data_IF_195895451270
#
_entry.id   IF_195895451270
#
_cell.length_a   1.000
_cell.length_b   1.000
_cell.length_c   1.000
_cell.angle_alpha   90.00
_cell.angle_beta   90.00
_cell.angle_gamma   90.00
#
_symmetry.space_group_name_H-M   'P 1'
#
loop_
_entity.id
_entity.type
_entity.pdbx_description
1 polymer ?
#
# COMPACT_ATOMS: atom_id res chain seq x y z
N UNK A 1 22.73 21.81 20.78
CA UNK A 1 22.95 23.03 20.92
C UNK A 1 22.82 23.58 19.42
N UNK A 2 21.89 24.89 19.21
CA UNK A 2 21.32 25.10 17.60
C UNK A 2 21.51 26.42 17.84
N UNK A 3 22.41 27.01 16.28
CA UNK A 3 22.16 28.81 16.32
C UNK A 3 21.80 28.87 15.55
N UNK A 4 20.38 29.72 15.56
CA UNK A 4 19.77 30.12 14.42
C UNK A 4 20.09 31.28 13.64
N UNK A 5 21.03 32.09 14.32
CA UNK A 5 21.80 33.25 13.60
C UNK A 5 22.71 32.85 12.37
N UNK A 6 23.29 32.00 13.07
CA UNK A 6 24.34 31.17 12.13
C UNK A 6 24.28 30.77 10.82
N UNK A 7 24.76 30.69 9.57
CA UNK A 7 24.21 30.12 8.38
C UNK A 7 25.80 29.50 8.00
N UNK A 8 25.43 28.51 6.96
CA UNK A 8 25.98 27.33 6.14
C UNK A 8 25.42 27.35 4.79
N UNK A 9 26.76 27.78 3.73
CA UNK A 9 26.09 26.73 2.76
C UNK A 9 26.55 25.54 2.45
N UNK A 10 25.49 24.74 2.16
CA UNK A 10 25.43 23.34 1.76
C UNK A 10 26.23 23.02 0.49
N UNK A 11 27.18 22.28 0.86
CA UNK A 11 27.86 21.75 -0.27
C UNK A 11 28.45 20.11 0.00
N UNK A 12 28.53 19.58 -1.54
CA UNK A 12 29.11 18.00 -1.54
C UNK A 12 30.34 17.99 -0.50
N UNK A 13 31.41 19.01 -1.28
CA UNK A 13 32.75 18.94 -0.55
C UNK A 13 32.77 19.01 1.04
N UNK A 14 31.82 19.52 1.98
CA UNK A 14 32.32 20.16 3.42
C UNK A 14 30.81 18.90 4.06
N UNK A 15 30.17 18.20 3.33
CA UNK A 15 29.41 17.34 3.88
C UNK A 15 29.97 15.94 4.43
N UNK A 16 29.30 15.09 5.26
CA UNK A 16 30.03 14.19 6.07
C UNK A 16 29.05 12.93 5.55
N UNK A 17 28.54 12.94 4.42
CA UNK A 17 27.82 11.99 3.46
C UNK A 17 29.16 11.47 2.44
N UNK A 18 28.93 10.31 2.70
CA UNK A 18 29.89 8.85 2.35
C UNK A 18 29.21 9.72 -0.03
N UNK A 19 28.93 9.88 -0.03
CA UNK A 19 28.54 10.37 -1.50
C UNK A 19 28.80 11.57 -1.94
N UNK A 20 29.08 11.41 -3.51
CA UNK A 20 30.12 12.79 -3.83
C UNK A 20 28.99 13.63 -4.79
N UNK A 21 27.95 13.88 -4.47
CA UNK A 21 26.87 14.97 -4.88
C UNK A 21 26.16 15.44 -3.86
N UNK A 22 25.46 16.27 -3.85
CA UNK A 22 24.47 17.18 -3.07
C UNK A 22 22.94 17.55 -3.75
N UNK A 23 21.88 16.94 -3.22
CA UNK A 23 20.91 18.08 -3.86
C UNK A 23 20.51 19.21 -3.61
N UNK A 24 21.13 19.62 -2.90
CA UNK A 24 20.99 20.73 -2.12
C UNK A 24 22.43 21.76 -2.07
N UNK A 25 23.24 21.66 -3.43
CA UNK A 25 24.76 22.16 -3.38
C UNK A 25 24.24 23.68 -3.89
N UNK A 26 25.01 24.41 -3.19
CA UNK A 26 25.22 25.88 -3.18
C UNK A 26 23.58 26.54 -2.09
N UNK A 27 23.11 25.95 -1.83
CA UNK A 27 21.89 26.47 -0.36
C UNK A 27 22.72 26.90 0.27
N UNK A 28 22.23 28.15 1.14
CA UNK A 28 22.45 28.93 2.15
C UNK A 28 21.58 28.44 3.20
N UNK A 29 21.70 28.08 4.38
CA UNK A 29 20.52 28.14 5.18
C UNK A 29 21.07 28.87 6.50
N UNK A 30 20.50 29.28 6.79
CA UNK A 30 20.22 29.77 8.51
C UNK A 30 19.62 28.43 9.53
N UNK A 31 20.52 28.72 10.58
CA UNK A 31 20.35 27.21 11.64
C UNK A 31 20.93 26.33 11.59
N UNK A 32 22.46 26.50 12.15
CA UNK A 32 23.42 24.96 12.38
C UNK A 32 23.67 24.61 13.69
N UNK A 33 23.61 23.62 13.53
CA UNK A 33 23.97 22.71 14.90
C UNK A 33 25.41 22.79 15.34
N UNK A 34 25.42 23.71 16.57
CA UNK A 34 26.88 23.90 17.02
C UNK A 34 27.77 22.79 17.86
N UNK A 35 26.89 22.17 18.29
CA UNK A 35 27.13 20.92 19.71
C UNK A 35 25.57 20.05 19.07
N UNK A 36 26.45 18.79 19.05
CA UNK A 36 25.23 17.41 18.88
C UNK A 36 25.68 17.22 20.26
N UNK A 37 24.59 16.27 21.01
CA UNK A 37 24.91 15.60 22.30
C UNK A 37 24.28 14.23 21.72
N UNK A 38 24.64 13.25 21.98
CA UNK A 38 23.88 11.67 21.86
C UNK A 38 24.44 10.69 23.08
N UNK A 39 23.55 10.20 23.59
CA UNK A 39 23.74 9.47 24.87
C UNK A 39 24.35 10.11 25.99
N UNK A 40 24.25 11.62 26.62
CA UNK A 40 24.58 12.33 27.52
C UNK A 40 26.28 12.36 26.87
N UNK A 41 26.64 12.32 26.14
CA UNK A 41 28.53 12.63 25.23
C UNK A 41 28.07 13.82 23.95
N UNK A 42 28.86 14.67 24.36
CA UNK A 42 29.06 15.86 23.04
C UNK A 42 30.17 14.91 21.51
N UNK A 43 29.16 14.45 20.50
CA UNK A 43 29.72 13.85 19.84
C UNK A 43 29.95 14.73 18.04
N UNK A 44 29.72 16.09 18.18
CA UNK A 44 29.86 16.97 17.39
C UNK A 44 29.65 18.34 17.96
N UNK A 45 31.27 18.80 17.37
CA UNK A 45 31.39 20.14 18.20
C UNK A 45 32.32 21.43 17.50
N UNK A 46 31.53 22.57 16.76
CA UNK A 46 32.20 23.47 15.81
C UNK A 46 32.81 22.47 14.78
N UNK A 47 31.75 22.01 13.99
CA UNK A 47 32.25 20.46 13.17
C UNK A 47 33.09 19.88 12.94
N UNK A 48 34.22 19.25 14.39
CA UNK A 48 34.58 18.05 14.55
C UNK A 48 33.70 16.96 15.56
N UNK A 49 33.91 16.25 14.21
CA UNK A 49 33.03 14.95 14.75
C UNK A 49 33.75 14.01 16.23
N UNK A 50 33.79 13.56 16.86
CA UNK A 50 34.13 12.61 18.22
C UNK A 50 33.47 11.60 18.66
N UNK A 51 33.43 10.28 17.79
CA UNK A 51 32.19 9.51 17.84
C UNK A 51 33.26 7.85 17.67
N UNK A 52 32.79 6.90 18.48
CA UNK A 52 33.11 5.11 18.46
C UNK A 52 32.15 5.04 18.02
N UNK A 53 32.99 3.84 16.59
CA UNK A 53 32.01 2.92 16.02
C UNK A 53 31.40 2.05 17.12
N UNK A 54 29.71 2.14 16.73
CA UNK A 54 28.51 1.14 17.50
C UNK A 54 28.64 1.94 18.84
N UNK A 55 28.99 3.50 18.87
CA UNK A 55 28.16 3.85 20.42
C UNK A 55 27.36 4.21 20.44
N UNK A 56 25.91 3.44 19.38
CA UNK A 56 24.81 3.68 19.08
C UNK A 56 23.85 2.58 19.59
N UNK A 57 22.77 2.37 20.25
CA UNK A 57 22.14 1.52 20.52
C UNK A 57 20.61 1.23 19.82
N UNK A 58 20.32 -0.01 19.74
CA UNK A 58 18.76 -0.11 19.02
C UNK A 58 18.07 0.18 20.40
N UNK A 59 16.90 0.86 19.72
CA UNK A 59 15.86 1.31 20.87
C UNK A 59 14.58 0.25 20.24
N UNK A 60 14.09 -0.69 20.87
CA UNK A 60 12.51 -1.15 20.56
C UNK A 60 11.61 -0.02 20.62
N UNK A 61 10.99 -0.13 19.63
CA UNK A 61 9.72 0.34 19.35
C UNK A 61 9.00 -0.67 19.41
N UNK A 62 7.47 -0.58 20.78
CA UNK A 62 6.52 -1.26 20.79
C UNK A 62 5.36 -0.78 20.37
N UNK A 63 5.12 -1.68 19.90
CA UNK A 63 3.39 -1.90 19.38
C UNK A 63 2.34 -1.00 19.99
N UNK A 64 1.44 -0.54 19.05
CA UNK A 64 0.47 0.22 19.74
C UNK A 64 1.11 1.52 20.51
N UNK A 65 1.80 2.56 20.10
CA UNK A 65 1.75 3.14 21.33
C UNK A 65 0.50 4.15 21.12
N UNK A 66 0.69 4.74 22.51
CA UNK A 66 -0.57 5.39 23.29
C UNK A 66 -0.90 6.67 22.33
N UNK A 67 0.04 7.25 22.16
CA UNK A 67 0.27 8.47 21.26
C UNK A 67 -0.76 8.78 19.92
N UNK A 68 -0.79 7.32 19.29
CA UNK A 68 -1.32 6.75 17.75
C UNK A 68 -3.03 6.37 18.24
N UNK A 69 -2.84 5.55 19.52
CA UNK A 69 -3.54 4.05 19.42
C UNK A 69 -4.67 4.98 20.66
N UNK A 70 -4.71 5.67 21.58
CA UNK A 70 -5.15 6.01 22.41
C UNK A 70 -6.78 6.69 21.86
N UNK A 71 -6.94 7.54 20.97
CA UNK A 71 -8.52 7.35 20.11
C UNK A 71 -8.59 6.21 19.34
N UNK A 72 -8.06 5.59 19.10
CA UNK A 72 -8.48 3.98 18.26
C UNK A 72 -9.57 3.20 19.33
N UNK A 73 -8.44 2.74 20.49
CA UNK A 73 -9.23 2.81 21.62
C UNK A 73 -10.58 3.30 22.17
N UNK A 74 -10.75 4.65 22.33
CA UNK A 74 -11.80 5.02 22.84
C UNK A 74 -13.13 5.27 21.58
N UNK A 75 -12.75 5.17 20.35
CA UNK A 75 -13.35 5.20 19.21
C UNK A 75 -14.00 3.42 19.48
N UNK A 76 -12.92 2.57 19.71
CA UNK A 76 -13.51 1.04 19.81
C UNK A 76 -14.44 0.28 20.42
N UNK A 77 -14.13 1.57 21.64
CA UNK A 77 -15.27 1.04 22.89
C UNK A 77 -16.39 1.73 23.26
N UNK A 78 -16.95 2.66 21.71
CA UNK A 78 -17.85 3.08 21.72
C UNK A 78 -18.83 2.37 21.06
N UNK A 79 -20.04 1.80 21.89
CA UNK A 79 -20.72 0.89 21.41
C UNK A 79 -22.20 1.11 20.67
N UNK A 80 -22.56 0.40 19.72
CA UNK A 80 -23.56 1.08 18.66
C UNK A 80 -24.54 0.64 19.11
N UNK A 81 -25.53 1.09 19.56
CA UNK A 81 -26.73 0.91 19.97
C UNK A 81 -27.49 0.44 18.59
N UNK A 82 -28.14 -0.44 18.72
CA UNK A 82 -29.10 -1.13 17.96
C UNK A 82 -30.55 -0.80 18.14
N UNK A 83 -31.41 -0.09 17.20
CA UNK A 83 -32.80 -0.05 17.52
C UNK A 83 -33.56 -0.70 17.56
N UNK A 84 -34.31 -1.26 18.98
CA UNK A 84 -34.62 -2.20 18.86
C UNK A 84 -36.54 -2.05 18.31
N UNK A 85 -36.71 -3.34 17.60
CA UNK A 85 -38.23 -3.18 16.50
C UNK A 85 -38.58 -4.27 16.98
N UNK A 86 -39.85 -4.45 16.93
CA UNK A 86 -40.89 -5.86 16.58
C UNK A 86 -40.33 -6.38 15.36
N UNK A 87 -40.30 -8.08 14.66
CA UNK A 87 -39.53 -8.67 14.37
C UNK A 87 -40.88 -8.16 13.15
N UNK A 88 -40.63 -7.92 12.13
CA UNK A 88 -41.17 -7.93 10.89
C UNK A 88 -41.53 -8.67 10.03
N UNK A 89 -43.65 -8.29 10.51
CA UNK A 89 -44.37 -9.63 9.99
C UNK A 89 -45.53 -8.98 8.42
N UNK A 90 -44.70 -7.73 7.96
CA UNK A 90 -45.63 -7.48 6.69
C UNK A 90 -44.97 -8.33 5.26
N UNK A 91 -45.72 -8.86 4.51
CA UNK A 91 -45.31 -9.57 3.52
C UNK A 91 -44.57 -9.19 2.92
N UNK A 92 -43.41 -10.66 2.27
CA UNK A 92 -42.00 -10.41 1.64
C UNK A 92 -42.10 -11.54 0.36
N UNK A 93 -41.68 -10.81 -0.72
CA UNK A 93 -41.70 -10.89 -1.76
C UNK A 93 -40.80 -11.94 -1.81
N UNK A 94 -41.06 -13.38 -2.15
CA UNK A 94 -40.34 -14.51 -2.69
C UNK A 94 -39.85 -14.39 -3.72
N UNK A 95 -38.51 -13.27 -3.99
CA UNK A 95 -38.27 -13.71 -5.44
C UNK A 95 -37.42 -15.20 -5.83
N UNK A 96 -36.98 -15.91 -5.25
CA UNK A 96 -36.88 -17.40 -5.33
C UNK A 96 -37.49 -18.16 -6.50
N UNK A 97 -39.14 -17.83 -6.23
CA UNK A 97 -39.91 -18.67 -7.02
C UNK A 97 -40.00 -18.12 -8.25
N UNK A 98 -39.48 -16.36 -8.14
CA UNK A 98 -39.70 -15.91 -9.37
C UNK A 98 -38.88 -15.66 -10.57
N UNK A 99 -37.57 -16.08 -9.49
CA UNK A 99 -36.15 -16.28 -10.65
C UNK A 99 -36.64 -18.06 -11.15
N UNK A 100 -36.93 -19.11 -10.47
CA UNK A 100 -36.97 -20.48 -10.69
C UNK A 100 -38.04 -20.47 -12.04
N UNK A 101 -39.33 -19.27 -11.88
CA UNK A 101 -40.05 -19.48 -12.73
C UNK A 101 -39.36 -19.20 -14.30
N UNK A 102 -38.55 -17.97 -14.26
CA UNK A 102 -37.67 -17.61 -15.30
C UNK A 102 -36.65 -18.60 -15.73
N UNK A 103 -36.45 -19.25 -15.11
CA UNK A 103 -35.30 -20.70 -15.34
C UNK A 103 -35.93 -21.80 -16.07
N UNK A 104 -36.85 -21.92 -16.07
CA UNK A 104 -38.08 -22.78 -16.16
C UNK A 104 -38.51 -22.56 -17.25
N UNK A 105 -39.35 -21.23 -18.38
CA UNK A 105 -39.46 -20.72 -19.36
C UNK A 105 -38.47 -20.34 -20.51
N UNK A 106 -37.16 -20.15 -20.02
CA UNK A 106 -35.88 -20.48 -20.53
C UNK A 106 -35.70 -21.70 -21.37
N UNK A 107 -36.40 -23.01 -20.79
CA UNK A 107 -36.33 -24.38 -21.21
C UNK A 107 -37.55 -24.72 -21.94
N UNK A 108 -37.93 -24.20 -22.69
CA UNK A 108 -38.83 -24.97 -23.89
C UNK A 108 -38.98 -23.84 -25.34
N UNK A 109 -37.41 -23.62 -26.01
CA UNK A 109 -37.56 -23.51 -27.28
C UNK A 109 -36.07 -23.67 -27.91
N UNK A 110 -36.11 -24.52 -28.50
CA UNK A 110 -34.09 -24.76 -29.22
C UNK A 110 -32.90 -24.96 -28.30
N UNK A 111 -32.46 -25.76 -27.93
CA UNK A 111 -30.98 -26.37 -28.22
C UNK A 111 -30.68 -26.75 -29.26
N UNK A 112 -30.08 -26.23 -29.97
CA UNK A 112 -28.83 -26.71 -30.91
C UNK A 112 -27.11 -26.93 -30.32
N UNK A 113 -27.07 -28.33 -30.24
CA UNK A 113 -25.89 -29.40 -30.44
C UNK A 113 -25.43 -28.42 -28.76
N UNK A 114 -25.43 -29.31 -27.33
CA UNK A 114 -24.10 -29.76 -26.82
C UNK A 114 -22.86 -28.85 -26.73
N UNK A 115 -22.46 -27.70 -26.34
CA UNK A 115 -21.59 -27.47 -25.47
C UNK A 115 -21.40 -27.14 -23.71
N UNK A 116 -20.84 -28.38 -23.31
CA UNK A 116 -21.06 -28.56 -21.79
C UNK A 116 -20.47 -27.44 -20.78
N UNK A 117 -20.03 -26.85 -21.67
CA UNK A 117 -19.36 -25.90 -20.37
C UNK A 117 -19.47 -23.76 -20.49
N UNK A 118 -20.54 -23.87 -20.50
CA UNK A 118 -20.69 -22.36 -20.25
C UNK A 118 -21.64 -21.86 -18.86
N UNK A 119 -20.60 -21.32 -17.67
CA UNK A 119 -20.75 -20.81 -17.00
C UNK A 119 -21.94 -19.43 -17.52
N UNK A 120 -23.12 -19.22 -16.66
CA UNK A 120 -23.95 -17.84 -16.84
C UNK A 120 -22.67 -16.83 -16.56
N UNK A 121 -22.00 -15.95 -17.47
CA UNK A 121 -20.74 -15.07 -17.71
C UNK A 121 -21.30 -14.40 -18.48
N UNK A 122 -21.55 -12.81 -18.86
CA UNK A 122 -21.81 -12.07 -20.28
C UNK A 122 -20.08 -11.71 -20.25
N UNK A 123 -18.85 -11.94 -20.47
CA UNK A 123 -17.67 -11.85 -20.94
C UNK A 123 -17.14 -13.21 -21.03
N UNK A 124 -16.07 -13.65 -22.16
CA UNK A 124 -15.74 -14.51 -22.47
C UNK A 124 -14.55 -15.14 -21.08
N UNK A 125 -14.68 -16.55 -20.34
CA UNK A 125 -14.01 -16.85 -19.62
C UNK A 125 -12.46 -16.66 -19.38
N UNK A 126 -11.62 -15.58 -18.55
CA UNK A 126 -9.99 -15.79 -18.74
C UNK A 126 -9.89 -17.31 -18.14
N UNK A 127 -8.52 -17.90 -19.10
CA UNK A 127 -8.11 -19.04 -18.49
C UNK A 127 -8.08 -19.58 -16.62
N UNK A 128 -8.94 -18.37 -16.24
CA UNK A 128 -8.71 -18.84 -14.67
C UNK A 128 -10.18 -18.95 -13.73
N UNK A 129 -11.43 -19.08 -15.05
CA UNK A 129 -12.34 -19.55 -14.30
C UNK A 129 -13.14 -18.35 -13.70
N UNK A 130 -14.82 -18.42 -13.50
CA UNK A 130 -15.64 -17.79 -13.23
C UNK A 130 -14.88 -17.49 -11.46
N UNK A 131 -15.03 -16.73 -10.52
CA UNK A 131 -14.89 -16.39 -9.15
C UNK A 131 -15.90 -15.92 -9.09
N UNK A 132 -16.71 -16.77 -7.42
CA UNK A 132 -17.63 -16.30 -6.47
C UNK A 132 -17.12 -14.74 -5.96
N UNK A 133 -17.90 -14.41 -6.45
CA UNK A 133 -17.79 -12.89 -5.16
C UNK A 133 -17.89 -12.56 -3.94
N UNK A 134 -18.76 -13.86 -3.66
CA UNK A 134 -19.68 -14.23 -1.81
C UNK A 134 -18.54 -14.86 -0.96
N UNK A 135 -17.88 -15.43 -1.16
CA UNK A 135 -17.39 -16.64 -1.04
C UNK A 135 -15.98 -15.99 -1.10
N UNK A 136 -15.38 -15.34 -1.15
CA UNK A 136 -13.89 -14.56 -1.50
C UNK A 136 -13.82 -14.19 0.47
N UNK A 137 -13.51 -15.03 1.30
CA UNK A 137 -12.76 -15.28 2.14
C UNK A 137 -11.24 -14.88 1.75
N UNK A 138 -10.91 -13.97 2.48
CA UNK A 138 -9.35 -12.97 1.93
C UNK A 138 -8.21 -14.04 2.68
N UNK A 139 -8.09 -15.14 1.75
CA UNK A 139 -6.83 -16.23 2.17
C UNK A 139 -5.62 -15.61 1.16
N UNK A 140 -4.87 -14.88 2.00
CA UNK A 140 -3.52 -14.56 1.57
C UNK A 140 -2.92 -16.08 1.92
N UNK A 141 -2.45 -17.26 0.84
CA UNK A 141 -1.58 -18.08 1.01
C UNK A 141 -2.34 -19.17 0.11
N UNK A 142 -1.62 -19.22 -0.96
CA UNK A 142 -2.17 -20.35 -1.91
C UNK A 142 -1.74 -20.13 -2.88
N UNK A 143 -0.55 -21.16 -3.27
CA UNK A 143 0.45 -21.17 -4.86
C UNK A 143 -0.65 -20.99 -5.95
N UNK A 144 -0.30 -20.20 -7.10
CA UNK A 144 -1.24 -20.26 -8.35
C UNK A 144 -1.01 -21.05 -9.31
N UNK A 145 -1.84 -21.54 -9.48
CA UNK A 145 -1.49 -22.81 -10.56
C UNK A 145 -0.81 -22.18 -12.17
N UNK A 146 -0.62 -20.95 -12.59
CA UNK A 146 -0.42 -20.31 -13.65
C UNK A 146 1.13 -19.95 -13.51
N UNK A 147 1.84 -20.11 -12.28
CA UNK A 147 3.18 -19.62 -12.13
C UNK A 147 4.22 -20.41 -12.65
N UNK A 148 4.52 -20.24 -13.93
CA UNK A 148 5.29 -20.52 -14.84
C UNK A 148 6.31 -19.32 -15.29
N UNK A 149 7.57 -19.48 -14.78
CA UNK A 149 8.62 -18.66 -15.04
C UNK A 149 8.26 -17.74 -16.45
N UNK A 150 7.44 -17.04 -16.80
CA UNK A 150 7.55 -15.62 -17.90
C UNK A 150 8.35 -14.73 -17.26
N UNK A 151 9.72 -14.93 -17.61
CA UNK A 151 10.51 -13.99 -18.16
C UNK A 151 10.24 -12.64 -18.58
N UNK A 152 10.72 -12.14 -17.18
CA UNK A 152 10.18 -10.41 -17.60
C UNK A 152 10.49 -9.54 -19.13
N UNK A 153 9.68 -9.14 -19.68
CA UNK A 153 9.77 -8.35 -20.76
C UNK A 153 8.54 -7.14 -20.33
N UNK A 154 9.45 -5.79 -19.66
CA UNK A 154 9.04 -5.07 -19.74
C UNK A 154 8.69 -4.34 -21.19
N UNK A 155 7.69 -4.15 -21.67
CA UNK A 155 7.34 -3.17 -22.79
C UNK A 155 6.67 -1.74 -22.48
N UNK A 156 7.69 -1.18 -22.46
CA UNK A 156 7.76 0.41 -22.58
C UNK A 156 6.85 0.74 -23.53
N UNK A 157 5.79 1.39 -23.54
CA UNK A 157 4.93 2.61 -24.34
C UNK A 157 5.36 3.64 -24.03
N UNK A 158 6.06 4.54 -24.93
CA UNK A 158 6.42 5.63 -25.12
C UNK A 158 5.07 6.49 -25.25
N UNK A 159 4.79 7.84 -24.80
CA UNK A 159 3.99 8.76 -25.66
C UNK A 159 4.12 8.88 -26.27
N UNK A 160 2.79 9.14 -27.29
CA UNK A 160 2.57 9.91 -28.24
C UNK A 160 3.38 11.26 -28.72
N UNK A 161 4.99 11.20 -28.85
CA UNK A 161 5.60 12.53 -28.99
C UNK A 161 7.23 12.03 -28.38
N UNK A 162 7.94 11.42 -29.31
CA UNK A 162 9.05 11.51 -28.83
C UNK A 162 10.15 9.86 -28.88
N UNK A 163 11.30 9.84 -30.04
CA UNK A 163 12.00 9.27 -30.00
C UNK A 163 13.28 9.68 -29.62
N UNK A 164 13.72 9.36 -28.56
CA UNK A 164 15.79 9.91 -28.74
C UNK A 164 16.43 8.55 -29.17
N UNK A 165 16.85 9.05 -30.34
CA UNK A 165 17.82 8.49 -30.96
C UNK A 165 19.34 9.10 -30.29
N UNK A 166 20.11 8.11 -29.72
CA UNK A 166 21.23 8.53 -29.00
C UNK A 166 22.20 8.05 -28.92
N UNK A 167 22.77 6.65 -29.92
CA UNK A 167 24.13 5.93 -29.76
C UNK A 167 24.93 6.79 -29.91
N UNK A 168 26.13 7.39 -28.83
CA UNK A 168 27.57 7.49 -29.41
C UNK A 168 27.76 7.72 -27.65
#
# INVERSE_FOLDING_TARGET
VWDPEATRTISAKSHHQAVDFNIFEGMTCHGVSKVVISNGKVVLEDGNLTVIHGAGRFIETPAFPEYIYSRLQKRDNIKLNKVDREAYTGPVVDLTKELESQLNDAKLNDLPALNQNANFHHRPPTKSGARHLQDSSFSFGGEQWDDQPVKASTRVKNPPGGKSSGIF
#
